data_IF_960636604574
#
_entry.id   IF_960636604574
#
_cell.length_a   1.000
_cell.length_b   1.000
_cell.length_c   1.000
_cell.angle_alpha   90.00
_cell.angle_beta   90.00
_cell.angle_gamma   90.00
#
_symmetry.space_group_name_H-M   'P 1'
#
loop_
_entity.id
_entity.type
_entity.pdbx_description
1 polymer ?
#
# COMPACT_ATOMS: atom_id res chain seq x y z
N UNK A 1 27.68 32.19 2.38
CA UNK A 1 27.33 33.60 1.18
C UNK A 1 27.43 34.53 2.34
N UNK A 2 26.03 35.01 2.50
CA UNK A 2 25.17 36.03 2.97
C UNK A 2 26.01 36.62 4.45
N UNK A 3 26.95 35.60 5.33
CA UNK A 3 27.47 36.06 6.23
C UNK A 3 28.85 37.06 5.75
N UNK A 4 29.17 36.82 4.88
CA UNK A 4 30.94 37.05 4.34
C UNK A 4 30.49 38.57 3.16
N UNK A 5 29.13 38.66 3.10
CA UNK A 5 28.72 39.86 2.27
C UNK A 5 28.37 40.98 3.41
N UNK A 6 28.90 42.47 2.84
CA UNK A 6 28.58 43.33 4.12
C UNK A 6 27.32 44.03 3.47
N UNK A 7 26.86 43.80 2.79
CA UNK A 7 25.41 43.63 2.28
C UNK A 7 24.14 43.84 3.02
N UNK A 8 24.86 42.69 3.78
CA UNK A 8 24.02 42.27 4.67
C UNK A 8 24.83 42.52 6.09
N UNK A 9 25.71 42.95 6.63
CA UNK A 9 26.34 43.33 7.65
C UNK A 9 27.11 44.31 7.83
N UNK A 10 26.88 45.49 8.83
CA UNK A 10 27.72 46.70 8.48
C UNK A 10 29.12 46.96 8.84
N UNK A 11 29.85 45.83 9.80
CA UNK A 11 30.80 45.64 10.87
C UNK A 11 32.12 44.22 9.97
N UNK A 12 31.17 43.76 9.54
CA UNK A 12 32.13 42.67 9.02
C UNK A 12 31.58 42.05 7.18
N UNK A 13 32.51 41.74 6.28
CA UNK A 13 32.88 41.02 5.51
C UNK A 13 33.38 41.47 4.52
N UNK A 14 33.45 40.75 3.14
CA UNK A 14 34.47 41.26 2.08
C UNK A 14 34.26 42.77 1.88
N UNK A 15 35.11 43.74 1.51
CA UNK A 15 35.03 45.24 1.43
C UNK A 15 34.72 45.35 -0.33
N UNK A 16 33.94 46.27 -0.19
CA UNK A 16 33.09 46.77 -1.91
C UNK A 16 31.99 45.44 -2.46
N UNK A 17 31.61 45.30 -1.27
CA UNK A 17 30.14 44.36 -1.22
C UNK A 17 29.22 45.23 -0.28
N UNK A 18 29.21 46.16 0.28
CA UNK A 18 28.88 47.39 0.77
C UNK A 18 27.54 47.77 0.09
N UNK A 19 26.32 48.28 0.15
CA UNK A 19 25.56 49.26 -0.20
C UNK A 19 25.38 50.31 0.44
N UNK A 20 24.89 51.51 -0.20
CA UNK A 20 24.57 52.65 0.41
C UNK A 20 23.58 53.19 0.03
N UNK A 21 22.85 54.04 0.00
CA UNK A 21 21.61 54.38 -0.58
C UNK A 21 20.35 54.78 1.01
N UNK A 22 19.25 54.74 0.36
CA UNK A 22 18.19 54.91 1.07
C UNK A 22 17.61 53.49 1.80
N UNK A 23 16.96 52.97 2.90
CA UNK A 23 16.35 51.34 2.84
C UNK A 23 15.89 51.23 2.04
N UNK A 24 15.17 51.53 1.29
CA UNK A 24 14.91 50.70 0.17
C UNK A 24 15.07 50.19 -0.84
N UNK A 25 16.20 51.14 -0.86
CA UNK A 25 17.71 50.65 -2.50
C UNK A 25 18.38 49.70 -1.74
N UNK A 26 18.69 49.50 -0.47
CA UNK A 26 19.43 48.93 0.16
C UNK A 26 18.87 47.32 0.06
N UNK A 27 17.44 47.43 0.40
CA UNK A 27 16.66 45.91 0.37
C UNK A 27 16.31 45.69 -1.12
N UNK A 28 16.34 46.01 -1.57
CA UNK A 28 16.22 46.13 -3.31
C UNK A 28 17.66 45.63 -3.27
N UNK A 29 18.56 46.26 -3.22
CA UNK A 29 20.18 44.99 -3.85
C UNK A 29 20.12 44.04 -2.72
N UNK A 30 19.93 43.77 -0.98
CA UNK A 30 19.46 42.81 -1.10
C UNK A 30 19.17 41.34 -1.63
N UNK A 31 18.23 41.47 -2.36
CA UNK A 31 17.81 40.62 -2.86
C UNK A 31 18.48 40.22 -4.53
N UNK A 32 19.43 40.64 -4.45
CA UNK A 32 20.23 40.96 -5.88
C UNK A 32 21.62 40.29 -5.41
N UNK A 33 22.07 39.46 -6.67
CA UNK A 33 23.82 39.34 -6.04
C UNK A 33 24.01 37.77 -6.16
N UNK A 34 25.55 37.51 -6.00
CA UNK A 34 26.22 36.38 -6.08
C UNK A 34 26.05 35.61 -4.87
N UNK A 35 25.57 36.26 -4.04
CA UNK A 35 25.26 35.59 -2.26
C UNK A 35 23.86 34.57 -2.50
N UNK A 36 23.10 35.13 -3.58
CA UNK A 36 21.91 34.04 -4.13
C UNK A 36 21.64 32.47 -4.97
N UNK A 37 22.97 32.46 -5.52
CA UNK A 37 23.51 31.72 -6.05
C UNK A 37 23.26 29.95 -5.88
N UNK A 38 24.13 30.06 -4.21
CA UNK A 38 23.66 28.32 -4.30
C UNK A 38 22.21 28.18 -4.22
N UNK A 39 21.53 29.13 -3.69
CA UNK A 39 19.88 28.80 -3.77
C UNK A 39 19.23 29.10 -4.98
N UNK A 40 20.20 29.76 -6.00
CA UNK A 40 19.27 29.47 -7.45
C UNK A 40 20.01 28.26 -8.18
N UNK A 41 20.81 27.88 -7.95
CA UNK A 41 21.76 26.73 -8.30
C UNK A 41 20.85 25.63 -8.54
N UNK A 42 20.61 25.56 -6.74
CA UNK A 42 20.08 23.96 -6.08
C UNK A 42 18.49 24.09 -6.38
N UNK A 43 17.78 25.46 -6.95
CA UNK A 43 16.23 25.32 -7.51
C UNK A 43 16.59 24.90 -8.69
N UNK A 44 16.79 25.86 -9.40
CA UNK A 44 17.04 25.63 -11.07
C UNK A 44 17.65 23.72 -11.62
N UNK A 45 18.81 23.21 -10.34
CA UNK A 45 18.86 21.85 -10.20
C UNK A 45 17.66 21.35 -10.35
N UNK A 46 17.50 21.01 -8.85
CA UNK A 46 15.96 19.85 -8.85
C UNK A 46 14.65 20.27 -9.63
N UNK A 47 14.31 21.63 -10.03
CA UNK A 47 13.37 22.19 -10.95
C UNK A 47 13.61 21.28 -12.27
N UNK A 48 14.31 21.90 -12.64
CA UNK A 48 14.85 21.32 -14.46
C UNK A 48 15.84 20.03 -14.64
N UNK A 49 16.35 19.67 -13.94
CA UNK A 49 16.82 18.12 -14.07
C UNK A 49 16.55 17.05 -13.64
N UNK A 50 16.14 17.19 -12.17
CA UNK A 50 15.74 16.32 -11.13
C UNK A 50 14.51 15.54 -11.12
N UNK A 51 13.36 16.77 -11.26
CA UNK A 51 12.09 16.58 -11.73
C UNK A 51 12.01 16.17 -12.94
N UNK A 52 12.09 16.93 -14.06
CA UNK A 52 11.67 16.05 -15.42
C UNK A 52 12.43 14.62 -15.33
N UNK A 53 13.35 14.33 -14.70
CA UNK A 53 13.60 12.65 -14.14
C UNK A 53 12.48 11.58 -13.56
N UNK A 54 12.45 12.29 -12.74
CA UNK A 54 11.29 12.17 -11.53
C UNK A 54 9.86 11.85 -12.86
N UNK A 55 9.62 13.01 -13.26
CA UNK A 55 8.51 12.66 -14.15
C UNK A 55 8.65 11.97 -15.49
N UNK A 56 9.77 11.44 -16.13
CA UNK A 56 9.90 10.54 -16.91
C UNK A 56 10.32 9.08 -16.35
N UNK A 57 10.87 8.79 -15.17
CA UNK A 57 10.44 7.55 -14.08
C UNK A 57 9.26 7.37 -13.87
N UNK A 58 8.52 8.19 -13.35
CA UNK A 58 6.88 8.27 -13.03
C UNK A 58 6.10 7.61 -14.20
N UNK A 59 6.07 7.58 -15.28
CA UNK A 59 5.53 8.07 -16.09
C UNK A 59 4.31 6.63 -16.44
N UNK A 60 4.34 5.78 -15.73
CA UNK A 60 3.66 4.26 -16.50
C UNK A 60 3.24 4.15 -15.27
N UNK A 61 3.59 4.67 -13.98
CA UNK A 61 2.88 4.26 -12.61
C UNK A 61 1.19 4.76 -12.85
N UNK A 62 0.37 3.71 -12.39
CA UNK A 62 -0.94 3.96 -12.52
C UNK A 62 -1.72 3.62 -10.67
N UNK A 63 -1.66 4.40 -9.99
CA UNK A 63 -1.39 4.37 -8.32
C UNK A 63 -2.51 4.35 -8.37
N UNK A 64 -3.32 4.14 -7.03
CA UNK A 64 -4.83 4.34 -6.75
C UNK A 64 -4.56 5.33 -6.01
N UNK A 65 -3.70 5.57 -5.31
CA UNK A 65 -3.94 7.15 -4.38
C UNK A 65 -3.25 8.30 -4.76
N UNK A 66 -3.48 8.67 -6.42
CA UNK A 66 -2.94 9.88 -6.70
C UNK A 66 -1.25 10.38 -6.69
N UNK A 67 -0.84 9.51 -6.13
CA UNK A 67 0.97 9.91 -5.94
C UNK A 67 1.17 10.65 -6.94
N UNK A 68 1.35 9.63 -8.01
CA UNK A 68 2.10 10.28 -9.34
C UNK A 68 1.17 11.72 -10.07
N UNK A 69 0.07 11.67 -9.62
CA UNK A 69 -0.32 13.26 -10.36
C UNK A 69 -0.12 14.50 -9.27
N UNK A 70 -0.02 14.13 -7.69
CA UNK A 70 0.56 14.46 -6.73
C UNK A 70 1.56 15.24 -7.11
N UNK A 71 2.74 14.20 -7.78
CA UNK A 71 4.22 14.18 -8.20
C UNK A 71 4.54 15.61 -9.31
N UNK A 72 3.54 15.18 -10.63
CA UNK A 72 3.57 15.44 -11.49
C UNK A 72 3.34 17.19 -11.49
N UNK A 73 2.05 17.75 -10.60
CA UNK A 73 1.72 18.78 -10.49
C UNK A 73 2.83 19.38 -9.69
N UNK A 74 2.82 18.86 -8.44
CA UNK A 74 4.23 19.85 -7.52
C UNK A 74 5.64 20.17 -8.84
N UNK A 75 6.21 19.39 -9.31
CA UNK A 75 7.03 19.46 -10.64
C UNK A 75 6.92 20.28 -11.50
N UNK A 76 5.53 20.51 -11.73
CA UNK A 76 5.27 21.67 -12.53
C UNK A 76 5.41 22.92 -12.16
N UNK A 77 4.45 22.73 -10.52
CA UNK A 77 4.39 24.11 -9.84
C UNK A 77 5.90 24.80 -9.37
N UNK A 78 6.63 23.49 -9.08
CA UNK A 78 8.16 24.00 -9.20
C UNK A 78 8.67 25.06 -10.37
N UNK A 79 8.77 24.60 -11.95
CA UNK A 79 9.34 25.04 -12.82
C UNK A 79 9.69 26.33 -12.94
N UNK A 80 8.35 27.16 -12.97
CA UNK A 80 8.66 28.40 -12.99
C UNK A 80 9.19 29.35 -11.93
N UNK A 81 9.15 29.08 -10.58
CA UNK A 81 9.63 30.07 -9.26
C UNK A 81 10.77 30.15 -10.07
N UNK A 82 11.72 29.77 -10.20
CA UNK A 82 13.42 30.61 -10.58
C UNK A 82 13.79 31.33 -11.36
N UNK A 83 12.65 30.82 -12.42
CA UNK A 83 13.12 31.44 -13.52
C UNK A 83 12.54 33.33 -13.49
N UNK A 84 10.78 32.90 -12.89
CA UNK A 84 9.72 33.89 -13.25
C UNK A 84 10.52 34.93 -12.09
N UNK A 85 11.19 34.54 -10.84
CA UNK A 85 12.09 35.28 -9.77
C UNK A 85 13.11 35.88 -10.14
N UNK A 86 14.09 35.38 -11.14
CA UNK A 86 15.18 35.89 -12.04
C UNK A 86 14.68 36.88 -12.60
N UNK A 87 13.30 37.06 -13.22
CA UNK A 87 13.29 38.05 -14.56
C UNK A 87 12.41 39.17 -14.26
N UNK A 88 12.06 38.59 -13.02
CA UNK A 88 11.83 40.25 -12.40
C UNK A 88 12.66 40.71 -11.73
N UNK A 89 13.79 40.01 -11.25
CA UNK A 89 14.76 40.99 -10.51
C UNK A 89 15.79 41.59 -11.50
N UNK A 90 15.88 41.39 -12.97
CA UNK A 90 16.70 41.48 -13.77
C UNK A 90 16.45 42.31 -15.11
N UNK A 91 14.91 41.80 -15.45
CA UNK A 91 14.45 42.38 -16.35
C UNK A 91 13.82 43.72 -16.24
N UNK A 92 14.67 44.78 -16.60
CA UNK A 92 13.94 46.19 -16.74
C UNK A 92 12.26 46.17 -17.09
N UNK A 93 11.68 45.54 -17.88
CA UNK A 93 10.22 45.28 -18.65
C UNK A 93 8.98 44.64 -17.65
N UNK A 94 10.00 44.33 -16.19
CA UNK A 94 8.78 43.84 -15.43
C UNK A 94 8.67 44.85 -14.40
N UNK A 95 9.39 45.83 -14.43
CA UNK A 95 9.54 47.27 -13.38
C UNK A 95 7.96 47.89 -13.19
N UNK A 96 6.77 47.78 -14.06
CA UNK A 96 5.38 47.86 -14.19
C UNK A 96 4.71 47.30 -12.72
N UNK A 97 5.24 46.00 -13.30
CA UNK A 97 4.58 44.68 -12.65
C UNK A 97 5.24 44.48 -11.45
N UNK A 98 6.31 44.74 -11.00
CA UNK A 98 6.75 44.76 -9.51
C UNK A 98 6.60 45.39 -8.71
N UNK A 99 5.75 46.88 -9.43
CA UNK A 99 4.94 47.59 -8.08
C UNK A 99 3.46 46.84 -7.64
N UNK A 100 2.74 45.95 -8.31
CA UNK A 100 2.17 45.01 -7.72
C UNK A 100 2.28 43.69 -6.94
N UNK A 101 3.27 43.10 -7.85
CA UNK A 101 3.70 41.58 -7.64
C UNK A 101 5.21 41.74 -7.17
N UNK A 102 5.95 41.86 -6.16
CA UNK A 102 7.10 41.45 -5.89
C UNK A 102 7.76 40.79 -6.35
N UNK A 103 9.23 40.31 -6.80
CA UNK A 103 10.15 39.65 -6.96
C UNK A 103 9.68 38.00 -6.42
N UNK A 104 9.81 38.44 -5.27
CA UNK A 104 9.79 36.93 -4.21
C UNK A 104 8.05 35.99 -4.71
N UNK A 105 7.49 37.17 -4.91
CA UNK A 105 6.27 36.54 -4.65
C UNK A 105 5.86 35.48 -5.72
N UNK A 106 6.72 35.47 -6.92
CA UNK A 106 6.96 34.20 -7.81
C UNK A 106 6.78 32.86 -7.19
N UNK A 107 7.90 32.92 -5.85
CA UNK A 107 8.39 31.79 -5.45
C UNK A 107 7.41 31.80 -4.54
N UNK A 108 6.47 32.64 -3.82
CA UNK A 108 5.13 32.64 -3.12
C UNK A 108 4.12 31.61 -3.72
N UNK A 109 3.94 32.10 -4.82
CA UNK A 109 2.60 31.51 -5.57
C UNK A 109 3.09 29.99 -6.19
N UNK A 110 4.57 29.48 -6.09
CA UNK A 110 4.81 28.26 -6.21
C UNK A 110 4.90 27.04 -5.18
N UNK A 111 5.18 27.78 -3.93
CA UNK A 111 4.96 27.18 -2.56
C UNK A 111 3.38 26.77 -2.23
N UNK A 112 2.58 28.23 -2.58
CA UNK A 112 1.00 27.97 -1.99
C UNK A 112 0.29 26.72 -3.23
N UNK A 113 0.70 26.48 -4.62
CA UNK A 113 0.42 25.22 -5.31
C UNK A 113 0.95 24.21 -5.09
N UNK A 114 2.38 24.00 -4.03
CA UNK A 114 2.64 23.29 -3.30
C UNK A 114 1.86 22.42 -2.73
N UNK A 115 1.80 23.32 -1.52
CA UNK A 115 1.26 22.94 -0.63
C UNK A 115 -0.20 22.68 -1.08
N UNK A 116 -1.18 22.99 -1.77
CA UNK A 116 -2.25 22.90 -2.46
C UNK A 116 -1.90 21.16 -2.68
N UNK A 117 -0.90 20.79 -3.32
CA UNK A 117 -1.08 19.13 -3.53
C UNK A 117 -0.31 18.25 -2.96
N UNK A 118 0.49 18.66 -1.85
CA UNK A 118 1.31 18.10 -0.73
C UNK A 118 0.66 18.05 0.06
N UNK A 119 -0.61 18.69 0.75
CA UNK A 119 -1.41 18.83 1.99
C UNK A 119 -2.48 18.27 1.80
N UNK A 120 -3.27 19.66 0.83
CA UNK A 120 -4.87 19.67 0.87
C UNK A 120 -5.51 18.60 -0.03
N UNK A 121 -4.40 17.96 -1.18
CA UNK A 121 -5.32 16.97 -2.13
C UNK A 121 -5.03 15.71 -0.97
N UNK A 122 -3.92 15.14 -0.50
CA UNK A 122 -3.47 14.28 0.22
C UNK A 122 -4.58 13.94 1.71
N UNK A 123 -4.84 14.93 1.83
CA UNK A 123 -6.24 15.21 3.28
C UNK A 123 -7.38 14.73 2.67
N UNK A 124 -7.67 15.45 1.11
CA UNK A 124 -9.08 14.89 1.14
C UNK A 124 -9.02 13.50 0.50
N UNK A 125 -7.71 12.94 0.06
CA UNK A 125 -7.78 11.76 -0.44
C UNK A 125 -8.15 10.61 0.50
N UNK A 126 -7.19 10.84 1.40
CA UNK A 126 -7.77 9.76 2.98
C UNK A 126 -9.07 9.87 3.37
N UNK A 127 -9.79 11.58 3.28
CA UNK A 127 -11.08 11.36 3.98
C UNK A 127 -11.73 10.72 3.07
N UNK A 128 -11.76 10.47 1.70
CA UNK A 128 -12.46 10.00 0.71
C UNK A 128 -12.14 8.19 0.68
N UNK A 129 -10.88 8.02 1.48
CA UNK A 129 -10.83 6.37 1.11
C UNK A 129 -11.07 6.17 2.87
N UNK A 130 -11.04 7.16 3.75
CA UNK A 130 -11.88 6.45 4.88
C UNK A 130 -13.30 6.63 4.76
N UNK A 131 -14.15 7.27 4.00
CA UNK A 131 -15.69 7.20 3.66
C UNK A 131 -15.53 5.49 2.91
N UNK A 132 -14.93 5.13 1.79
CA UNK A 132 -14.74 4.24 1.28
C UNK A 132 -14.79 2.77 2.00
N UNK A 133 -13.85 2.98 3.21
CA UNK A 133 -13.50 1.75 3.99
C UNK A 133 -15.00 1.55 4.87
N UNK A 134 -15.15 2.76 5.61
CA UNK A 134 -16.48 2.82 6.16
C UNK A 134 -17.53 2.63 5.39
N UNK A 135 -18.30 2.71 3.89
CA UNK A 135 -19.04 2.10 3.83
C UNK A 135 -19.21 0.69 3.22
N UNK A 136 -17.65 0.18 3.07
CA UNK A 136 -17.59 -1.30 2.91
C UNK A 136 -17.61 -2.06 4.12
N UNK A 137 -17.39 -1.24 5.06
CA UNK A 137 -17.53 -2.07 6.59
C UNK A 137 -19.39 -2.27 7.04
N UNK A 138 -19.56 -1.11 7.04
CA UNK A 138 -21.39 -0.76 6.54
C UNK A 138 -21.73 -1.28 5.80
N UNK A 139 -21.51 -2.17 4.71
CA UNK A 139 -21.71 -3.36 3.61
C UNK A 139 -21.59 -4.85 4.46
N UNK A 140 -19.95 -5.22 4.88
CA UNK A 140 -20.33 -6.24 5.59
C UNK A 140 -21.15 -6.38 7.11
N UNK A 141 -21.38 -5.29 7.59
CA UNK A 141 -21.86 -5.68 9.07
C UNK A 141 -23.80 -5.85 8.52
N UNK A 142 -24.16 -5.02 7.59
CA UNK A 142 -25.13 -5.51 6.84
C UNK A 142 -25.70 -6.98 6.24
N UNK A 143 -24.55 -7.39 5.64
CA UNK A 143 -24.82 -9.07 5.12
C UNK A 143 -24.66 -9.92 6.65
N UNK A 144 -23.76 -9.45 7.46
CA UNK A 144 -23.50 -10.40 8.47
C UNK A 144 -24.62 -10.51 9.56
N UNK A 145 -25.78 -9.48 9.26
CA UNK A 145 -26.94 -8.80 10.31
C UNK A 145 -28.04 -10.00 9.70
N UNK A 146 -28.03 -10.22 8.14
CA UNK A 146 -29.06 -10.91 7.43
C UNK A 146 -28.70 -12.46 7.91
N UNK A 147 -27.35 -12.47 7.66
CA UNK A 147 -27.15 -14.25 7.66
C UNK A 147 -27.37 -14.61 9.03
N UNK A 148 -26.81 -13.72 10.34
CA UNK A 148 -27.57 -14.13 11.78
C UNK A 148 -29.06 -13.93 11.65
N UNK A 149 -29.92 -13.59 10.99
CA UNK A 149 -31.10 -13.91 11.18
C UNK A 149 -31.84 -14.36 10.40
N UNK A 150 -30.81 -15.23 9.04
CA UNK A 150 -31.24 -16.33 8.53
C UNK A 150 -30.82 -17.22 9.11
N UNK A 151 -29.89 -17.25 10.10
CA UNK A 151 -29.46 -18.47 10.60
C UNK A 151 -30.74 -18.71 11.95
N UNK A 152 -30.84 -17.68 12.65
CA UNK A 152 -32.14 -17.64 13.53
C UNK A 152 -33.37 -18.02 13.21
N UNK A 153 -33.49 -17.91 11.69
CA UNK A 153 -35.27 -17.94 10.93
C UNK A 153 -35.36 -19.61 10.80
N UNK A 154 -34.20 -20.25 11.43
CA UNK A 154 -34.72 -21.66 11.14
C UNK A 154 -35.37 -22.76 12.54
N UNK A 155 -35.96 -21.82 13.37
CA UNK A 155 -36.91 -22.34 14.13
C UNK A 155 -38.44 -22.39 13.94
N UNK A 156 -38.44 -23.35 13.13
CA UNK A 156 -40.60 -24.06 13.10
C UNK A 156 -41.00 -24.13 14.32
N UNK A 157 -42.00 -23.38 14.95
CA UNK A 157 -43.24 -24.04 15.42
C UNK A 157 -44.09 -22.88 15.18
N UNK A 158 -45.16 -23.72 14.42
CA UNK A 158 -46.41 -22.51 14.03
C UNK A 158 -47.17 -22.59 15.54
N UNK A 159 -47.54 -21.60 15.87
CA UNK A 159 -49.06 -21.75 16.82
C UNK A 159 -49.74 -19.89 17.55
N UNK A 160 -50.61 -19.24 16.25
CA UNK A 160 -51.66 -18.49 17.28
C UNK A 160 -50.98 -17.51 17.90
N UNK A 161 -51.99 -16.47 16.75
CA UNK A 161 -52.62 -14.88 17.17
C UNK A 161 -51.12 -13.99 17.94
N UNK A 162 -51.73 -12.63 17.14
CA UNK A 162 -52.10 -11.51 17.66
C UNK A 162 -50.97 -10.92 18.41
N UNK A 163 -50.12 -9.68 17.83
CA UNK A 163 -49.18 -8.74 18.63
C UNK A 163 -49.05 -7.86 17.90
N UNK A 164 -49.98 -6.63 17.61
CA UNK A 164 -49.16 -5.32 17.17
C UNK A 164 -48.68 -4.61 16.34
N UNK A 165 -49.16 -3.89 15.60
CA UNK A 165 -48.26 -3.34 14.45
C UNK A 165 -48.51 -1.74 15.40
N UNK A 166 -47.28 -1.56 15.84
CA UNK A 166 -47.08 0.26 16.50
C UNK A 166 -45.95 0.77 15.93
N UNK A 167 -45.57 1.47 15.25
CA UNK A 167 -44.59 2.49 14.88
C UNK A 167 -43.61 2.64 15.81
N UNK A 168 -42.33 2.52 14.53
CA UNK A 168 -41.20 3.60 15.07
C UNK A 168 -40.92 4.23 13.26
N UNK A 169 -41.85 5.01 13.03
CA UNK A 169 -41.36 6.44 12.22
C UNK A 169 -39.66 7.01 12.14
N UNK A 170 -39.22 5.58 11.62
CA UNK A 170 -37.88 6.40 11.15
C UNK A 170 -37.95 6.04 9.33
N UNK A 171 -37.85 7.87 8.74
CA UNK A 171 -37.93 7.88 7.50
C UNK A 171 -36.78 6.64 6.73
N UNK A 172 -37.23 5.72 6.21
CA UNK A 172 -36.40 4.79 5.25
C UNK A 172 -36.43 5.47 3.87
N UNK A 173 -34.88 6.19 3.67
CA UNK A 173 -33.99 6.65 3.00
C UNK A 173 -34.10 5.66 1.91
N UNK A 174 -35.07 5.87 0.64
CA UNK A 174 -35.15 5.06 -0.16
C UNK A 174 -33.72 5.08 -1.17
N UNK A 175 -32.69 4.25 -0.75
CA UNK A 175 -31.25 3.97 -1.44
C UNK A 175 -31.64 3.04 -2.46
N UNK A 176 -31.73 3.45 -3.84
CA UNK A 176 -31.75 2.50 -4.82
C UNK A 176 -30.39 1.99 -4.71
N UNK A 177 -29.76 0.77 -4.25
CA UNK A 177 -28.57 -0.07 -4.85
C UNK A 177 -28.83 -1.42 -4.35
N UNK A 178 -30.19 -2.28 -4.54
CA UNK A 178 -29.94 -3.69 -4.44
C UNK A 178 -29.02 -4.78 -4.95
N UNK A 179 -28.18 -3.77 -5.04
CA UNK A 179 -27.13 -4.88 -6.28
C UNK A 179 -25.51 -4.50 -5.62
N UNK A 180 -25.53 -3.11 -4.85
CA UNK A 180 -23.91 -3.18 -4.05
C UNK A 180 -23.14 -3.80 -3.02
N UNK A 181 -24.66 -4.68 -1.53
CA UNK A 181 -23.98 -5.33 -0.98
C UNK A 181 -23.40 -6.24 -1.06
N UNK A 182 -23.55 -7.30 -1.98
CA UNK A 182 -23.50 -8.32 -2.52
C UNK A 182 -21.78 -9.15 -3.09
N UNK A 183 -21.47 -7.44 -3.47
CA UNK A 183 -19.95 -7.57 -3.93
C UNK A 183 -18.39 -7.52 -3.12
N UNK A 184 -18.66 -6.66 -2.06
CA UNK A 184 -18.70 -6.48 -0.63
C UNK A 184 -18.17 -6.98 0.27
N UNK A 185 -18.31 -8.49 0.18
CA UNK A 185 -18.53 -9.39 1.03
C UNK A 185 -17.31 -10.29 0.98
N UNK A 186 -17.06 -11.05 2.30
CA UNK A 186 -15.43 -11.88 2.27
C UNK A 186 -16.04 -12.71 1.37
N UNK A 187 -17.27 -13.50 0.95
CA UNK A 187 -17.24 -14.55 -0.02
C UNK A 187 -17.67 -14.18 -1.04
N UNK A 188 -17.77 -13.03 -1.58
CA UNK A 188 -16.96 -12.85 -2.92
C UNK A 188 -15.89 -12.15 -3.22
N UNK A 189 -14.54 -12.11 -1.89
CA UNK A 189 -13.59 -11.75 -2.03
C UNK A 189 -12.78 -13.98 -2.04
N UNK A 190 -13.39 -14.60 -1.34
CA UNK A 190 -13.04 -15.61 -1.33
C UNK A 190 -13.61 -16.69 -2.49
N UNK A 191 -14.59 -16.31 -3.25
CA UNK A 191 -14.33 -16.58 -4.76
C UNK A 191 -13.74 -16.41 -5.45
N UNK A 192 -12.86 -15.10 -5.69
CA UNK A 192 -12.74 -14.79 -6.60
C UNK A 192 -11.09 -15.37 -6.65
N UNK A 193 -10.67 -15.18 -5.32
CA UNK A 193 -9.26 -16.01 -4.78
C UNK A 193 -9.50 -17.36 -5.44
N UNK A 194 -10.45 -17.31 -5.25
CA UNK A 194 -10.18 -19.85 -5.53
C UNK A 194 -10.58 -19.62 -6.73
N UNK A 195 -11.19 -18.79 -7.79
CA UNK A 195 -11.46 -19.07 -8.72
C UNK A 195 -10.70 -18.45 -10.01
N UNK A 196 -10.14 -16.88 -9.71
CA UNK A 196 -9.16 -16.89 -10.62
C UNK A 196 -8.63 -15.44 -10.24
N UNK A 197 -7.39 -15.20 -9.12
CA UNK A 197 -6.89 -14.48 -8.46
C UNK A 197 -5.72 -13.37 -8.91
N UNK A 198 -5.56 -13.97 -10.21
CA UNK A 198 -5.05 -13.38 -11.51
C UNK A 198 -5.07 -11.74 -11.55
N UNK A 199 -5.84 -11.13 -11.92
CA UNK A 199 -6.38 -9.81 -11.87
C UNK A 199 -6.03 -9.10 -10.57
N UNK A 200 -6.78 -9.91 -9.67
CA UNK A 200 -6.85 -8.94 -8.09
C UNK A 200 -5.18 -8.63 -7.62
N UNK A 201 -4.30 -9.89 -8.17
CA UNK A 201 -3.16 -9.83 -8.01
C UNK A 201 -2.27 -8.63 -8.88
N UNK A 202 -2.75 -8.72 -9.83
CA UNK A 202 -1.95 -7.53 -10.93
C UNK A 202 -2.67 -6.39 -10.29
N UNK A 203 -3.67 -6.20 -10.13
CA UNK A 203 -4.12 -5.03 -9.48
C UNK A 203 -3.12 -4.39 -8.31
N UNK A 204 -3.21 -4.78 -7.35
CA UNK A 204 -3.04 -4.92 -6.18
C UNK A 204 -1.43 -4.89 -6.40
N UNK A 205 -0.66 -5.35 -7.15
CA UNK A 205 1.07 -5.56 -7.38
C UNK A 205 1.22 -4.09 -8.11
N UNK A 206 1.06 -3.58 -8.96
CA UNK A 206 0.92 -2.63 -10.09
C UNK A 206 0.37 -1.24 -9.56
N UNK A 207 -0.98 -1.43 -8.63
CA UNK A 207 -1.44 0.15 -8.40
C UNK A 207 -1.96 0.50 -6.85
N UNK A 208 -2.13 -0.78 -6.29
CA UNK A 208 -2.35 -0.53 -4.82
C UNK A 208 -1.04 -0.54 -3.97
N UNK A 209 -0.27 -1.60 -4.70
CA UNK A 209 1.38 -1.65 -4.03
C UNK A 209 0.88 -2.83 -3.16
N UNK A 210 0.52 -3.65 -2.86
CA UNK A 210 -0.35 -4.36 -2.08
C UNK A 210 -0.13 -5.73 -2.27
N UNK A 211 0.57 -6.34 -3.30
CA UNK A 211 0.17 -7.25 -3.83
C UNK A 211 0.79 -8.84 -2.98
N UNK A 212 1.90 -8.37 -2.14
CA UNK A 212 2.54 -9.41 -1.21
C UNK A 212 1.11 -10.25 -0.06
N UNK A 213 0.06 -9.44 0.18
CA UNK A 213 -0.97 -9.77 0.46
C UNK A 213 -1.90 -11.03 0.06
N UNK A 214 -1.63 -10.35 -1.42
CA UNK A 214 -2.55 -11.62 -2.37
C UNK A 214 -1.51 -13.14 -2.82
N UNK A 215 -0.29 -12.59 -2.50
CA UNK A 215 0.74 -13.65 -3.18
C UNK A 215 0.87 -14.50 -2.06
N UNK A 216 0.76 -14.42 -0.74
CA UNK A 216 0.40 -15.15 0.64
C UNK A 216 -0.69 -15.79 0.85
N UNK A 217 -1.89 -15.12 0.54
CA UNK A 217 -3.21 -16.10 0.51
C UNK A 217 -3.36 -17.06 -0.39
N UNK A 218 -2.71 -16.56 -1.67
CA UNK A 218 -3.14 -17.82 -2.84
C UNK A 218 -1.79 -19.13 -2.26
N UNK A 219 -0.75 -18.69 -1.94
CA UNK A 219 0.36 -19.78 -1.12
C UNK A 219 -0.25 -20.25 -0.31
N UNK A 220 -0.72 -19.33 0.75
CA UNK A 220 -1.60 -20.31 1.68
C UNK A 220 -2.63 -21.27 1.38
N UNK A 221 -3.31 -20.90 0.24
CA UNK A 221 -4.47 -21.96 -0.03
C UNK A 221 -3.89 -22.74 -1.05
N UNK A 222 -2.85 -23.03 -1.86
CA UNK A 222 -2.34 -23.83 -2.64
C UNK A 222 -1.30 -24.84 -1.54
N UNK A 223 -0.93 -24.34 -0.03
CA UNK A 223 -0.54 -25.24 0.84
C UNK A 223 -1.20 -26.38 1.02
N UNK A 224 -2.51 -25.63 1.84
CA UNK A 224 -3.87 -26.03 2.26
C UNK A 224 -4.30 -27.23 1.13
N UNK A 225 -4.75 -26.73 -0.33
CA UNK A 225 -5.11 -28.35 -1.16
C UNK A 225 -4.37 -29.04 -1.64
N UNK A 226 -2.46 -29.32 -1.37
CA UNK A 226 -1.71 -29.98 -1.08
C UNK A 226 -1.49 -30.89 -0.19
N UNK A 227 -1.56 -30.40 1.11
CA UNK A 227 -1.30 -31.20 2.00
C UNK A 227 -2.57 -31.79 3.14
N UNK A 228 -3.46 -30.80 2.73
CA UNK A 228 -4.62 -31.17 3.84
C UNK A 228 -5.67 -31.87 2.85
N UNK A 229 -6.14 -31.31 1.89
CA UNK A 229 -7.63 -32.17 1.19
C UNK A 229 -6.94 -32.68 0.64
N UNK A 230 -5.49 -33.22 -0.35
CA UNK A 230 -5.78 -34.57 -1.07
C UNK A 230 -5.27 -35.73 -0.20
N UNK A 231 -5.09 -35.61 0.48
CA UNK A 231 -4.61 -37.23 1.99
C UNK A 231 -5.84 -37.93 2.06
N UNK A 232 -6.79 -37.38 1.89
CA UNK A 232 -8.37 -38.25 2.07
C UNK A 232 -8.70 -38.56 0.85
N UNK A 233 -8.33 -38.56 -0.56
CA UNK A 233 -8.92 -39.62 -1.43
C UNK A 233 -7.89 -40.46 -1.93
N UNK A 234 -6.63 -40.53 -1.73
CA UNK A 234 -5.95 -41.72 -1.74
C UNK A 234 -5.91 -43.18 -1.18
N UNK A 235 -6.65 -43.03 -0.22
CA UNK A 235 -6.85 -44.94 0.25
C UNK A 235 -7.76 -45.48 -0.30
N UNK A 236 -8.99 -45.25 -1.23
CA UNK A 236 -10.19 -45.97 -1.60
C UNK A 236 -10.04 -46.94 -3.01
N UNK A 237 -9.15 -46.80 -3.36
CA UNK A 237 -8.52 -47.59 -4.90
C UNK A 237 -7.29 -48.11 -4.85
N UNK A 238 -6.94 -49.11 -4.06
CA UNK A 238 -6.40 -50.41 -4.63
C UNK A 238 -6.52 -51.70 -3.53
N UNK A 239 -6.78 -52.75 -3.94
CA UNK A 239 -7.47 -54.04 -3.27
C UNK A 239 -6.06 -54.79 -3.08
N UNK A 240 -6.42 -55.54 -1.47
CA UNK A 240 -6.20 -56.75 -1.13
C UNK A 240 -4.71 -57.37 -0.55
N UNK A 241 -4.44 -57.38 0.95
CA UNK A 241 -3.80 -58.00 1.48
C UNK A 241 -3.20 -58.04 2.92
N UNK A 242 -3.23 -58.72 4.03
CA UNK A 242 -2.54 -59.16 5.09
C UNK A 242 -2.49 -57.53 5.83
N UNK A 243 -3.24 -58.44 7.22
CA UNK A 243 -3.78 -57.59 8.50
C UNK A 243 -2.04 -57.72 9.41
N UNK A 244 -2.23 -56.11 9.96
CA UNK A 244 -1.41 -55.80 10.93
C UNK A 244 -1.90 -54.49 11.47
N UNK A 245 -2.18 -54.75 12.56
CA UNK A 245 -3.27 -53.72 13.84
C UNK A 245 -3.07 -51.85 13.48
N UNK A 246 -4.26 -51.80 13.55
CA UNK A 246 -4.06 -50.66 13.26
C UNK A 246 -4.30 -49.63 14.86
N UNK A 247 -3.44 -48.97 15.08
CA UNK A 247 -3.47 -48.36 16.45
C UNK A 247 -3.76 -47.22 16.47
N UNK A 248 -4.84 -46.64 17.38
CA UNK A 248 -5.96 -45.45 17.03
C UNK A 248 -5.28 -44.32 17.67
N UNK A 249 -4.00 -43.72 16.74
CA UNK A 249 -3.43 -42.42 16.78
C UNK A 249 -3.18 -41.78 15.46
N UNK A 250 -4.03 -42.26 14.72
CA UNK A 250 -3.66 -41.46 13.44
C UNK A 250 -3.85 -40.09 13.20
N UNK A 251 -3.63 -39.28 13.94
CA UNK A 251 -3.92 -37.87 14.21
C UNK A 251 -2.48 -36.75 14.25
N UNK A 252 -1.98 -37.32 13.95
CA UNK A 252 -0.17 -36.71 14.87
C UNK A 252 0.91 -36.77 13.54
N UNK A 253 0.83 -36.86 11.85
CA UNK A 253 1.63 -36.68 11.37
C UNK A 253 1.58 -36.00 10.05
N UNK A 254 1.27 -34.62 10.60
CA UNK A 254 1.59 -33.73 9.37
C UNK A 254 2.93 -34.27 8.59
N UNK A 255 2.78 -34.28 7.10
CA UNK A 255 4.27 -34.60 6.24
C UNK A 255 5.59 -33.57 6.46
N UNK A 256 6.55 -34.26 6.98
CA UNK A 256 7.70 -33.23 6.71
C UNK A 256 7.57 -32.21 5.46
N UNK A 257 7.40 -32.96 4.64
CA UNK A 257 7.07 -31.59 3.00
C UNK A 257 6.04 -30.75 3.82
N UNK A 258 5.01 -31.03 4.03
CA UNK A 258 3.85 -30.11 4.42
C UNK A 258 5.00 -29.23 5.30
N UNK A 259 5.50 -29.59 6.20
CA UNK A 259 6.00 -28.31 6.92
C UNK A 259 6.93 -27.58 6.27
N UNK A 260 8.05 -28.36 5.92
CA UNK A 260 8.84 -27.47 4.89
C UNK A 260 8.26 -26.36 3.62
N UNK A 261 7.08 -26.51 3.22
CA UNK A 261 6.26 -26.25 2.57
C UNK A 261 5.66 -24.89 3.24
N UNK A 262 5.00 -24.95 4.44
CA UNK A 262 4.92 -24.10 5.14
C UNK A 262 5.65 -23.12 5.61
N UNK A 263 7.49 -23.65 5.88
CA UNK A 263 8.27 -23.06 6.48
C UNK A 263 8.80 -21.65 5.32
N UNK A 264 8.54 -22.07 3.43
CA UNK A 264 8.96 -21.16 2.80
C UNK A 264 8.24 -20.13 2.70
N UNK A 265 6.53 -20.46 3.11
CA UNK A 265 5.85 -19.38 3.22
C UNK A 265 5.95 -18.21 3.59
N UNK A 266 6.66 -19.20 5.32
CA UNK A 266 6.94 -18.10 6.44
C UNK A 266 8.34 -16.85 5.95
N UNK A 267 9.18 -17.99 5.10
CA UNK A 267 10.59 -16.65 4.62
C UNK A 267 10.52 -15.77 3.45
N UNK A 268 9.40 -16.44 2.37
CA UNK A 268 8.78 -15.39 1.60
C UNK A 268 7.93 -14.57 1.56
N UNK A 269 7.22 -14.14 2.39
CA UNK A 269 5.99 -13.31 3.26
C UNK A 269 6.44 -12.94 4.73
N UNK A 270 6.09 -13.47 5.73
CA UNK A 270 6.41 -13.09 7.01
C UNK A 270 7.66 -12.97 7.90
N UNK A 271 8.83 -13.78 7.53
CA UNK A 271 10.23 -13.35 7.92
C UNK A 271 10.77 -12.04 7.60
N UNK A 272 11.11 -11.26 9.28
CA UNK A 272 11.87 -10.18 8.80
C UNK A 272 13.42 -9.75 8.51
N UNK A 273 13.52 -10.87 8.19
CA UNK A 273 14.93 -11.04 7.76
C UNK A 273 14.99 -11.64 6.34
N UNK A 274 14.51 -12.69 5.75
CA UNK A 274 14.48 -13.12 4.56
C UNK A 274 13.21 -12.21 3.45
N UNK A 275 11.93 -11.89 3.88
CA UNK A 275 11.01 -11.96 3.11
C UNK A 275 11.16 -10.32 2.59
N UNK A 276 11.28 -10.32 0.95
CA UNK A 276 11.19 -9.28 0.53
C UNK A 276 10.10 -8.04 0.79
N UNK A 277 8.59 -8.40 0.33
CA UNK A 277 7.47 -8.06 0.67
C UNK A 277 6.91 -8.41 1.70
N UNK A 278 7.53 -7.99 3.19
CA UNK A 278 6.43 -8.87 4.55
C UNK A 278 4.89 -8.78 4.26
N UNK A 279 4.28 -9.37 4.58
CA UNK A 279 2.66 -8.79 5.29
C UNK A 279 2.86 -8.45 6.30
N UNK A 280 1.58 -7.35 5.94
CA UNK A 280 1.57 -6.62 7.19
C UNK A 280 0.60 -7.10 8.59
N UNK A 281 1.01 -8.01 9.39
CA UNK A 281 0.44 -8.76 10.04
C UNK A 281 0.63 -8.19 11.93
N UNK A 282 -0.58 -8.14 12.68
CA UNK A 282 -0.35 -8.06 13.90
C UNK A 282 1.42 -8.35 14.75
N UNK A 283 1.43 -7.69 15.94
CA UNK A 283 2.72 -8.33 16.35
C UNK A 283 2.70 -9.12 17.24
N UNK A 284 1.11 -9.77 17.52
CA UNK A 284 0.53 -10.84 18.40
C UNK A 284 0.84 -12.38 16.94
N UNK A 285 0.17 -12.25 15.93
CA UNK A 285 0.10 -13.60 15.04
C UNK A 285 1.70 -13.36 13.89
N UNK A 286 2.36 -12.43 14.48
CA UNK A 286 3.88 -12.45 13.58
C UNK A 286 4.72 -13.06 14.54
N UNK A 287 4.87 -12.66 16.06
CA UNK A 287 5.14 -14.05 16.93
C UNK A 287 4.71 -14.69 17.31
N UNK A 288 3.47 -15.53 16.66
CA UNK A 288 3.41 -16.81 16.77
C UNK A 288 3.53 -17.52 15.43
N UNK A 289 3.89 -17.19 14.69
CA UNK A 289 4.27 -17.74 13.46
C UNK A 289 5.67 -18.08 14.06
N UNK A 290 6.38 -16.59 14.33
CA UNK A 290 7.98 -16.55 14.30
C UNK A 290 8.77 -17.44 15.48
N UNK A 291 7.65 -18.01 16.65
CA UNK A 291 7.82 -19.22 17.28
C UNK A 291 7.98 -20.09 17.37
N UNK A 292 7.41 -21.14 15.80
CA UNK A 292 7.47 -21.83 15.25
C UNK A 292 8.21 -21.85 13.93
N UNK A 293 8.61 -20.69 13.11
CA UNK A 293 9.17 -21.19 11.79
C UNK A 293 10.45 -20.31 11.97
N UNK A 294 10.54 -19.43 13.14
CA UNK A 294 12.01 -18.71 12.82
C UNK A 294 13.29 -19.77 13.46
N UNK A 295 13.38 -20.46 14.36
CA UNK A 295 14.24 -21.86 14.64
C UNK A 295 14.41 -22.71 13.56
N UNK A 296 13.72 -22.88 12.36
CA UNK A 296 14.37 -23.88 11.18
C UNK A 296 14.55 -22.53 10.46
N UNK A 297 14.03 -21.19 10.03
CA UNK A 297 14.64 -20.69 8.61
C UNK A 297 15.92 -20.04 9.24
N UNK A 298 16.77 -19.81 10.40
CA UNK A 298 17.69 -19.35 10.79
C UNK A 298 18.55 -21.05 10.33
N UNK A 299 18.13 -21.88 10.74
CA UNK A 299 18.87 -23.27 10.07
C UNK A 299 19.07 -23.43 8.60
N UNK A 300 18.08 -23.02 8.22
CA UNK A 300 17.83 -23.59 6.37
C UNK A 300 18.78 -22.14 5.43
N UNK A 301 18.99 -20.88 6.48
CA UNK A 301 19.21 -19.74 5.56
C UNK A 301 20.90 -19.51 6.45
N UNK A 302 21.46 -19.95 7.79
CA UNK A 302 22.22 -19.68 8.40
C UNK A 302 21.91 -18.55 8.74
N UNK A 303 22.89 -17.97 10.06
CA UNK A 303 22.88 -16.80 11.04
C UNK A 303 23.83 -15.79 9.81
N UNK A 304 23.11 -15.79 8.68
CA UNK A 304 23.54 -14.39 7.68
C UNK A 304 22.60 -13.56 8.46
N UNK A 305 23.16 -13.16 9.82
CA UNK A 305 22.83 -11.64 10.48
C UNK A 305 24.45 -11.26 9.29
N UNK A 306 24.27 -10.70 7.86
CA UNK A 306 25.17 -9.47 7.28
C UNK A 306 24.40 -8.41 8.09
N UNK A 307 24.74 -8.17 9.23
CA UNK A 307 24.89 -6.56 9.73
C UNK A 307 24.79 -5.41 8.52
N UNK A 308 23.36 -5.16 8.46
CA UNK A 308 23.57 -3.90 7.32
C UNK A 308 24.32 -3.31 7.81
N UNK A 309 25.32 -2.78 6.02
CA UNK A 309 26.27 -1.99 5.92
C UNK A 309 25.48 -0.64 6.71
N UNK A 310 26.41 0.34 8.15
CA UNK A 310 26.19 1.48 8.64
C UNK A 310 26.20 2.76 7.66
N UNK A 311 26.66 2.43 6.56
CA UNK A 311 27.17 3.61 5.40
C UNK A 311 26.00 3.19 4.72
N UNK A 312 25.11 2.53 4.01
CA UNK A 312 24.62 1.88 3.26
C UNK A 312 23.46 0.56 3.54
N UNK A 313 22.27 1.19 4.63
CA UNK A 313 21.40 -0.03 5.32
C UNK A 313 20.33 -0.12 4.16
N UNK A 314 20.02 0.42 3.25
CA UNK A 314 19.00 0.31 2.03
C UNK A 314 19.69 -0.05 0.81
N UNK A 315 20.90 -0.31 0.65
CA UNK A 315 21.78 -1.09 -0.49
C UNK A 315 21.57 -2.38 -0.17
N UNK A 316 19.97 -2.87 -0.66
CA UNK A 316 19.75 -4.76 -0.98
C UNK A 316 21.11 -4.88 -2.16
N UNK A 317 22.24 -4.92 -1.96
CA UNK A 317 23.10 -5.75 -3.04
C UNK A 317 21.96 -7.21 -3.56
N UNK A 318 22.08 -7.28 -4.61
CA UNK A 318 20.97 -8.31 -4.96
C UNK A 318 21.12 -9.69 -4.38
N UNK A 319 20.08 -9.90 -3.76
CA UNK A 319 20.18 -11.44 -3.26
C UNK A 319 20.14 -12.20 -4.12
N UNK A 320 21.04 -13.33 -3.65
CA UNK A 320 21.76 -14.10 -4.81
C UNK A 320 20.01 -14.38 -6.07
N UNK A 321 20.18 -14.22 -7.32
CA UNK A 321 18.73 -14.80 -8.15
C UNK A 321 19.48 -16.23 -8.58
N UNK A 322 19.94 -16.76 -7.70
CA UNK A 322 20.27 -18.01 -8.06
C UNK A 322 19.95 -19.48 -7.32
N UNK A 323 18.69 -19.75 -7.96
CA UNK A 323 18.29 -21.01 -6.90
C UNK A 323 18.78 -20.76 -5.51
N UNK A 324 17.60 -20.32 -4.57
CA UNK A 324 17.73 -21.06 -3.73
C UNK A 324 17.45 -23.24 -3.50
N UNK A 325 18.96 -23.27 -3.67
CA UNK A 325 18.64 -24.60 -4.67
C UNK A 325 18.22 -25.73 -2.95
N UNK A 326 17.00 -26.05 -3.06
CA UNK A 326 16.34 -27.27 -2.31
C UNK A 326 17.34 -27.46 -0.96
N UNK A 327 17.47 -26.29 0.19
CA UNK A 327 17.84 -26.55 1.41
C UNK A 327 16.82 -27.20 2.33
N UNK A 328 17.02 -28.38 2.50
CA UNK A 328 15.73 -29.04 2.98
C UNK A 328 16.15 -28.46 4.79
N UNK A 329 15.18 -28.44 5.47
CA UNK A 329 15.52 -27.99 6.61
C UNK A 329 15.49 -29.76 7.44
N UNK A 330 16.67 -30.01 7.98
CA UNK A 330 17.28 -31.01 8.06
C UNK A 330 16.49 -31.09 10.07
N UNK A 331 16.12 -30.57 10.67
CA UNK A 331 15.60 -30.99 11.97
C UNK A 331 14.02 -31.31 12.50
N UNK A 332 13.83 -31.39 13.94
CA UNK A 332 12.79 -31.93 13.74
C UNK A 332 11.52 -31.29 13.50
N UNK A 333 10.48 -31.50 13.40
CA UNK A 333 8.80 -30.59 13.22
C UNK A 333 8.68 -30.35 14.74
N UNK A 334 8.50 -28.99 14.72
CA UNK A 334 8.20 -27.85 16.10
C UNK A 334 7.00 -28.68 16.56
N UNK A 335 6.76 -28.45 17.71
CA UNK A 335 5.37 -29.16 18.47
C UNK A 335 4.37 -28.38 18.14
N UNK A 336 4.60 -27.27 17.69
CA UNK A 336 3.54 -26.25 18.04
C UNK A 336 3.30 -26.22 16.75
N UNK A 337 3.57 -26.77 15.61
CA UNK A 337 3.57 -26.69 13.96
C UNK A 337 2.00 -27.73 14.02
N UNK A 338 0.52 -27.05 13.17
CA UNK A 338 -0.15 -27.87 13.11
C UNK A 338 -1.10 -27.66 11.72
N UNK A 339 -1.73 -27.88 11.10
CA UNK A 339 -2.91 -27.84 10.11
C UNK A 339 -3.38 -26.12 9.86
N UNK A 340 -3.95 -25.65 11.40
CA UNK A 340 -4.17 -24.54 11.42
C UNK A 340 -3.53 -23.36 11.73
N UNK A 341 -1.95 -23.27 11.79
CA UNK A 341 -0.60 -22.78 12.05
C UNK A 341 -0.97 -21.35 11.31
N UNK A 342 -1.78 -21.17 10.26
CA UNK A 342 -2.03 -20.10 9.53
C UNK A 342 -3.35 -19.21 9.32
N UNK A 343 -4.49 -19.83 10.14
CA UNK A 343 -5.81 -19.73 10.05
C UNK A 343 -5.73 -18.36 10.26
N UNK A 344 -5.15 -17.54 11.67
CA UNK A 344 -5.51 -16.18 12.34
C UNK A 344 -4.71 -15.45 11.11
N UNK A 345 -3.32 -15.93 10.40
CA UNK A 345 -2.61 -14.75 10.03
C UNK A 345 -3.49 -14.70 8.39
N UNK A 346 -4.30 -15.64 7.82
CA UNK A 346 -4.93 -15.73 6.31
C UNK A 346 -5.94 -15.18 6.72
N UNK A 347 -6.98 -14.68 8.17
CA UNK A 347 -8.23 -14.66 8.41
C UNK A 347 -7.78 -12.38 8.21
N UNK A 348 -6.54 -12.59 8.94
CA UNK A 348 -6.40 -10.51 9.54
C UNK A 348 -6.00 -10.44 8.08
N UNK A 349 -5.21 -11.07 7.32
CA UNK A 349 -4.57 -10.85 5.76
C UNK A 349 -5.97 -10.45 4.99
N UNK A 350 -6.87 -11.61 4.88
CA UNK A 350 -8.01 -11.52 4.19
C UNK A 350 -9.54 -10.32 4.66
N UNK A 351 -8.78 -10.35 5.90
CA UNK A 351 -9.82 -8.79 6.57
C UNK A 351 -9.08 -7.52 5.71
N UNK A 352 -7.66 -7.24 6.24
CA UNK A 352 -7.15 -6.20 5.78
C UNK A 352 -7.59 -5.88 3.95
N UNK A 353 -7.08 -7.11 2.93
CA UNK A 353 -7.88 -6.97 1.94
C UNK A 353 -8.97 -6.87 1.34
N UNK A 354 -9.95 -7.05 1.89
CA UNK A 354 -11.19 -7.00 1.82
C UNK A 354 -12.18 -5.08 2.45
N UNK A 355 -10.94 -4.62 3.19
CA UNK A 355 -11.28 -2.96 3.91
C UNK A 355 -10.88 -2.29 2.85
N UNK A 356 -9.50 -2.50 2.24
CA UNK A 356 -8.75 -1.64 1.94
C UNK A 356 -8.61 -2.06 0.36
N UNK A 357 -7.89 -3.15 -0.56
CA UNK A 357 -7.93 -2.97 -1.77
C UNK A 357 -8.91 -3.83 -2.26
N UNK A 358 -9.43 -4.93 -2.02
CA UNK A 358 -10.91 -4.95 -2.47
C UNK A 358 -12.12 -4.44 -3.08
N UNK A 359 -12.22 -3.06 -2.49
CA UNK A 359 -13.21 -1.73 -2.48
C UNK A 359 -12.66 -1.16 -4.10
N UNK A 360 -11.18 -1.03 -3.91
CA UNK A 360 -10.78 -0.48 -4.70
C UNK A 360 -10.41 -0.87 -6.26
N UNK A 361 -10.49 -2.08 -6.21
CA UNK A 361 -10.32 -3.00 -7.04
C UNK A 361 -11.80 -3.23 -7.91
N UNK A 362 -13.16 -3.57 -7.23
CA UNK A 362 -14.54 -3.42 -7.34
C UNK A 362 -14.87 -2.10 -7.92
N UNK A 363 -14.48 -0.75 -7.56
CA UNK A 363 -14.93 0.15 -7.75
C UNK A 363 -14.05 0.44 -8.98
N UNK A 364 -12.89 0.26 -9.49
CA UNK A 364 -11.98 0.61 -11.10
C UNK A 364 -12.50 -0.49 -12.14
N UNK A 365 -12.91 -1.82 -12.06
CA UNK A 365 -13.63 -2.95 -12.85
C UNK A 365 -14.76 -2.18 -13.18
N UNK A 366 -15.62 -1.52 -12.00
CA UNK A 366 -17.15 -1.15 -12.49
C UNK A 366 -16.38 0.16 -13.64
N UNK A 367 -15.64 1.09 -13.43
CA UNK A 367 -15.36 2.50 -14.29
C UNK A 367 -14.82 1.73 -15.38
N UNK A 368 -13.94 0.39 -15.59
CA UNK A 368 -13.94 0.13 -16.81
C UNK A 368 -15.17 -0.62 -17.77
N UNK A 369 -15.85 -1.27 -16.59
CA UNK A 369 -17.39 -2.00 -17.27
C UNK A 369 -18.16 -0.94 -17.87
N UNK A 370 -18.19 -0.02 -17.42
CA UNK A 370 -18.79 1.23 -17.94
C UNK A 370 -18.75 2.08 -18.78
N UNK A 371 -17.14 2.22 -18.63
CA UNK A 371 -16.75 3.10 -19.63
C UNK A 371 -16.41 2.16 -21.25
N UNK A 372 -16.15 0.88 -20.91
CA UNK A 372 -16.84 -0.01 -22.29
C UNK A 372 -17.87 0.06 -22.38
N UNK A 373 -18.57 -0.13 -21.76
CA UNK A 373 -20.67 -0.08 -22.46
C UNK A 373 -20.87 1.01 -22.66
N UNK A 374 -20.25 2.71 -22.72
CA UNK A 374 -20.87 3.56 -23.07
C UNK A 374 -19.49 3.55 -24.59
N UNK A 375 -18.46 3.04 -24.86
CA UNK A 375 -17.89 2.68 -26.22
C UNK A 375 -18.77 2.32 -26.99
N UNK A 376 -19.08 0.81 -26.83
CA UNK A 376 -19.79 -0.26 -27.38
C UNK A 376 -21.30 0.85 -27.74
N UNK A 377 -21.26 1.27 -27.27
CA UNK A 377 -23.19 2.11 -27.26
C UNK A 377 -23.13 3.44 -28.38
N UNK A 378 -21.80 4.22 -28.60
CA UNK A 378 -21.19 4.85 -30.02
C UNK A 378 -21.24 3.69 -31.81
N UNK A 379 -22.46 4.14 -32.07
CA UNK A 379 -22.80 4.07 -33.46
C UNK A 379 -21.75 4.12 -34.51
#
# INVERSE_FOLDING_TARGET
>A
MFVVSRKFHSSFGIPGTEVHGTYMEQKTEQGRGWEWWPSVFWQLFWAWIVAPVILWRARHLRDTQGWRAQTIACCLSGLHAAPMWLIALYAQSMAPINNYFIPPQWIAVSIMMIEIFTIFIPCWEVRKQQSLCQETLDSIARWESRQKSAHCGKSLTSAGSNGSWIMGRGKAASISSSGNGSILTMDALEHTLAKNPEPLQHFSALRDFSGENIAFLTRVREWRATYLVQPQQQGRESSSSSSEKEDPSTQTLLSRDCFESALRIYMDFISSNSAEFQVNLSSQDFKNLQAVFEPAARAVYGDCRRTPDPATPFDDVPRHDGSVDHVRYGGDIPDLFSDTVFDDSEMSIKYLVLTNTWPKFIKERRSFDTASSVEAARP
#
